data_IF_330440292102
#
_entry.id   IF_330440292102
#
_cell.length_a   1.000
_cell.length_b   1.000
_cell.length_c   1.000
_cell.angle_alpha   90.00
_cell.angle_beta   90.00
_cell.angle_gamma   90.00
#
_symmetry.space_group_name_H-M   'P 1'
#
loop_
_entity.id
_entity.type
_entity.pdbx_description
1 polymer ?
#
# COMPACT_ATOMS: atom_id res chain seq x y z
N UNK A 1 -5.33 10.23 -0.39
CA UNK A 1 -5.64 9.30 0.90
C UNK A 1 -4.71 7.83 -0.29
N UNK A 2 -4.13 7.33 -0.16
CA UNK A 2 -3.14 6.52 -1.20
C UNK A 2 -4.59 5.21 -1.28
N UNK A 3 -4.13 4.79 -2.60
CA UNK A 3 -4.88 3.01 -2.76
C UNK A 3 -4.27 2.04 -1.83
N UNK A 4 -2.92 2.49 -1.45
CA UNK A 4 -2.41 1.19 -0.39
C UNK A 4 -2.73 0.55 1.03
N UNK A 5 -3.72 2.25 1.24
CA UNK A 5 -4.13 2.82 2.69
C UNK A 5 -5.55 1.61 2.34
N UNK A 6 -6.84 2.20 1.22
CA UNK A 6 -7.60 2.33 0.80
C UNK A 6 -7.83 0.79 1.29
N UNK A 7 -7.39 0.19 0.04
CA UNK A 7 -7.02 -1.57 0.02
C UNK A 7 -6.79 -2.18 1.32
N UNK A 8 -6.01 -1.87 2.14
CA UNK A 8 -5.33 -2.62 3.34
C UNK A 8 -6.78 -2.02 4.39
N UNK A 9 -7.32 -1.14 4.27
CA UNK A 9 -8.70 -1.02 5.28
C UNK A 9 -9.72 -2.20 4.66
N UNK A 10 -10.01 -1.64 3.70
CA UNK A 10 -10.96 -2.45 3.03
C UNK A 10 -11.11 -4.06 3.49
N UNK A 11 -9.86 -4.85 3.65
CA UNK A 11 -9.47 -6.05 3.84
C UNK A 11 -9.08 -6.74 5.04
N UNK A 12 -9.91 -5.13 6.50
CA UNK A 12 -9.82 -4.97 7.40
C UNK A 12 -8.01 -5.78 7.70
N UNK A 13 -7.11 -4.96 6.90
CA UNK A 13 -6.07 -4.82 7.40
C UNK A 13 -5.23 -3.75 8.41
N UNK A 14 -4.85 -4.01 9.80
CA UNK A 14 -3.43 -3.03 10.28
C UNK A 14 -2.50 -2.60 9.16
N UNK A 15 -2.48 -1.71 9.67
CA UNK A 15 -0.80 -1.73 9.14
C UNK A 15 0.56 -2.31 10.00
N UNK A 16 0.12 -2.33 11.54
CA UNK A 16 0.96 -3.23 11.92
C UNK A 16 1.04 -4.91 11.71
N UNK A 17 0.14 -5.61 11.01
CA UNK A 17 0.30 -6.83 10.55
C UNK A 17 0.49 -6.59 9.50
N UNK A 18 0.50 -5.42 8.79
CA UNK A 18 1.38 -5.56 7.21
C UNK A 18 2.56 -5.62 7.13
N UNK A 19 3.18 -4.73 8.32
CA UNK A 19 4.46 -4.63 8.87
C UNK A 19 5.31 -5.91 9.32
N UNK A 20 4.71 -6.28 10.34
CA UNK A 20 4.92 -7.71 10.42
C UNK A 20 5.22 -8.34 9.37
N UNK A 21 4.04 -8.75 8.30
CA UNK A 21 4.39 -9.47 7.58
C UNK A 21 5.30 -9.52 6.43
N UNK A 22 5.61 -8.29 5.92
CA UNK A 22 7.10 -7.49 5.03
C UNK A 22 8.27 -7.52 6.21
N UNK A 23 8.28 -7.71 7.77
CA UNK A 23 9.53 -7.66 8.59
C UNK A 23 9.67 -6.02 8.51
N UNK A 24 9.21 -5.32 8.50
CA UNK A 24 9.62 -3.62 8.17
C UNK A 24 8.63 -3.45 10.14
N UNK A 25 8.49 -1.56 9.76
CA UNK A 25 8.18 -1.13 10.96
C UNK A 25 6.76 -0.65 10.35
N UNK A 26 5.73 -0.69 11.22
CA UNK A 26 4.40 0.19 11.30
C UNK A 26 4.69 1.55 10.69
N UNK A 27 5.93 2.23 11.04
CA UNK A 27 6.44 3.70 10.47
C UNK A 27 6.44 3.41 8.98
N UNK A 28 7.35 2.59 8.62
CA UNK A 28 7.10 2.43 6.69
C UNK A 28 6.43 2.22 6.38
N UNK A 29 5.11 1.49 6.75
CA UNK A 29 3.75 1.34 6.24
C UNK A 29 3.03 2.84 6.01
N UNK A 30 3.30 3.62 6.95
CA UNK A 30 2.82 5.45 7.13
C UNK A 30 3.32 5.83 6.39
N UNK A 31 4.77 5.64 6.47
CA UNK A 31 5.66 6.64 5.19
C UNK A 31 5.51 6.37 4.07
N UNK A 32 4.83 4.99 4.01
CA UNK A 32 4.24 4.33 2.09
C UNK A 32 2.73 5.00 1.77
N UNK A 33 1.50 4.89 2.95
CA UNK A 33 0.37 5.50 2.22
C UNK A 33 0.10 7.13 2.52
N UNK A 34 1.42 7.82 3.16
CA UNK A 34 1.14 9.28 3.45
C UNK A 34 2.36 9.19 2.03
N UNK A 35 2.53 8.63 0.77
CA UNK A 35 3.41 9.34 0.36
C UNK A 35 5.24 9.74 -0.02
N UNK A 36 5.22 9.93 1.43
CA UNK A 36 6.25 10.37 2.35
C UNK A 36 8.07 9.57 1.82
N UNK A 37 7.56 8.28 1.37
CA UNK A 37 8.40 7.61 1.17
C UNK A 37 7.71 6.67 -0.50
N UNK A 38 8.66 6.33 -1.64
CA UNK A 38 8.02 5.57 -2.32
C UNK A 38 8.79 4.30 -2.43
N UNK A 39 7.82 3.24 -2.50
CA UNK A 39 8.76 2.20 -2.27
C UNK A 39 9.48 1.67 -3.52
N UNK A 40 10.37 1.34 -3.94
CA UNK A 40 10.97 0.59 -5.22
C UNK A 40 10.13 -0.76 -5.70
N UNK A 41 10.36 -1.07 -6.81
CA UNK A 41 9.31 -1.91 -7.39
C UNK A 41 9.52 -3.39 -6.77
N UNK A 42 10.77 -3.62 -6.20
CA UNK A 42 10.82 -4.71 -5.21
C UNK A 42 10.10 -4.92 -4.08
N UNK A 43 9.97 -3.65 -3.49
CA UNK A 43 9.01 -3.18 -2.36
C UNK A 43 7.46 -3.39 -2.75
N UNK A 44 7.05 -3.03 -3.63
CA UNK A 44 5.74 -2.56 -4.41
C UNK A 44 5.29 -3.93 -4.59
N UNK A 45 6.43 -4.73 -5.22
CA UNK A 45 5.68 -6.26 -5.24
C UNK A 45 5.72 -6.89 -3.87
N UNK A 46 6.50 -6.74 -2.67
CA UNK A 46 6.36 -7.38 -1.98
C UNK A 46 5.17 -6.72 -0.64
N UNK A 47 4.77 -5.31 -0.85
CA UNK A 47 3.72 -4.75 -0.45
C UNK A 47 2.32 -5.72 -0.62
N UNK A 48 2.38 -5.86 -2.00
CA UNK A 48 0.85 -6.65 -2.84
C UNK A 48 0.82 -8.21 -2.65
N UNK A 49 2.26 -9.15 -2.27
CA UNK A 49 2.02 -10.47 -2.24
C UNK A 49 1.54 -10.29 -1.05
N UNK A 50 1.94 -9.09 0.06
CA UNK A 50 1.68 -9.18 1.62
C UNK A 50 0.23 -8.92 1.54
N UNK A 51 -0.13 -8.13 0.98
CA UNK A 51 -1.44 -7.86 0.99
C UNK A 51 -2.22 -9.03 0.74
N UNK A 52 -2.03 -9.48 -0.34
CA UNK A 52 -2.95 -10.75 -0.84
C UNK A 52 -2.59 -11.96 0.13
N UNK A 53 -1.46 -12.11 0.84
CA UNK A 53 -1.69 -13.77 1.33
C UNK A 53 -2.46 -12.96 3.27
N UNK A 54 -2.88 -11.94 3.18
CA UNK A 54 -3.50 -11.35 4.15
C UNK A 54 -5.07 -11.23 4.07
N UNK A 55 -5.00 -11.47 2.59
CA UNK A 55 -6.89 -11.51 2.06
C UNK A 55 -7.79 -10.29 1.65
N UNK A 56 -6.17 -9.29 1.05
CA UNK A 56 -6.42 -8.92 0.29
C UNK A 56 -6.71 -8.99 -1.14
N UNK A 57 -7.64 -8.95 -2.10
CA UNK A 57 -7.40 -9.05 -3.79
C UNK A 57 -7.31 -7.96 -4.30
N UNK A 58 -5.80 -7.96 -4.67
CA UNK A 58 -5.74 -6.93 -5.35
C UNK A 58 -3.93 -6.98 -6.19
N UNK A 59 -3.68 -6.15 -7.07
CA UNK A 59 -2.60 -6.07 -7.89
C UNK A 59 -2.06 -5.21 -7.96
N UNK A 60 -0.36 -4.79 -8.36
CA UNK A 60 0.32 -3.54 -8.05
C UNK A 60 -0.26 -2.51 -8.89
N UNK A 61 -1.07 -2.63 -9.91
CA UNK A 61 -1.38 -1.64 -10.61
C UNK A 61 -3.02 -0.57 -9.86
N UNK A 62 -3.70 -1.63 -8.83
CA UNK A 62 -4.59 -1.21 -7.81
C UNK A 62 -3.64 -0.25 -6.61
N UNK A 63 -2.40 -0.57 -6.39
CA UNK A 63 -1.65 -0.30 -5.56
C UNK A 63 -1.15 0.78 -5.28
N UNK A 64 -0.35 0.72 -6.70
CA UNK A 64 0.28 2.35 -7.32
C UNK A 64 -0.13 1.94 -8.47
N UNK A 65 -1.56 3.04 -9.20
CA UNK A 65 -1.65 3.06 -10.04
C UNK A 65 -0.76 4.21 -11.34
N UNK A 66 -0.68 3.93 -12.69
CA UNK A 66 0.38 4.93 -13.32
C UNK A 66 -0.48 6.44 -12.91
N UNK A 67 0.62 7.39 -13.16
CA UNK A 67 0.39 8.77 -12.56
C UNK A 67 -0.79 9.55 -13.53
N UNK A 68 -1.53 9.02 -13.60
CA UNK A 68 -3.00 9.62 -14.44
C UNK A 68 -4.34 9.59 -13.34
N UNK A 69 -4.17 9.75 -12.49
CA UNK A 69 -5.86 9.71 -11.61
C UNK A 69 -5.21 10.41 -9.92
N UNK A 70 -4.15 11.08 -9.90
CA UNK A 70 -4.03 11.83 -8.62
C UNK A 70 -4.63 13.41 -8.51
N UNK A 71 -4.17 13.80 -9.61
CA UNK A 71 -4.73 15.48 -10.21
C UNK A 71 -6.16 15.41 -10.22
N UNK A 72 -7.04 14.36 -9.70
CA UNK A 72 -8.94 15.11 -9.90
C UNK A 72 -9.34 15.48 -8.83
N UNK A 73 -8.26 15.34 -7.28
CA UNK A 73 -9.26 15.88 -6.24
C UNK A 73 -7.94 17.33 -6.09
N UNK A 74 -7.85 17.94 -6.39
CA UNK A 74 -7.81 19.35 -5.78
C UNK A 74 -8.28 20.95 -6.48
N UNK A 75 -9.84 21.17 -6.55
CA UNK A 75 -10.18 22.10 -7.01
C UNK A 75 -11.54 22.34 -5.95
#
# INVERSE_FOLDING_TARGET
MSALKNIRTAARITQQQLAAKLGITQAAIGHYEKGRRQPKLTEARRLVAALNELGAACTLEEVFPPEAEEDAQAA
#
